data_IF_780664200996
#
_entry.id   IF_780664200996
#
_cell.length_a   1.000
_cell.length_b   1.000
_cell.length_c   1.000
_cell.angle_alpha   90.00
_cell.angle_beta   90.00
_cell.angle_gamma   90.00
#
_symmetry.space_group_name_H-M   'P 1'
#
loop_
_entity.id
_entity.type
_entity.pdbx_description
1 polymer ?
#
# COMPACT_ATOMS: atom_id res chain seq x y z
N UNK A 1 0.63 -49.90 -38.73
CA UNK A 1 0.50 -48.80 -38.15
C UNK A 1 2.27 -47.79 -37.86
N UNK A 2 1.85 -46.53 -38.32
CA UNK A 2 2.95 -45.74 -37.95
C UNK A 2 2.31 -43.98 -37.43
N UNK A 3 3.02 -44.09 -36.46
CA UNK A 3 2.38 -43.16 -35.26
C UNK A 3 3.44 -41.80 -35.57
N UNK A 4 3.34 -41.27 -36.56
CA UNK A 4 4.50 -40.14 -36.48
C UNK A 4 4.01 -38.73 -36.08
N UNK A 5 4.58 -37.80 -34.99
CA UNK A 5 4.26 -36.41 -34.90
C UNK A 5 3.38 -35.71 -34.22
N UNK A 6 2.62 -35.67 -33.12
CA UNK A 6 2.27 -34.37 -32.61
C UNK A 6 2.83 -34.17 -31.11
N UNK A 7 3.86 -34.18 -31.17
CA UNK A 7 4.61 -33.71 -29.96
C UNK A 7 5.34 -32.14 -29.81
N UNK A 8 5.59 -31.55 -31.16
CA UNK A 8 6.42 -30.28 -31.39
C UNK A 8 5.65 -29.28 -32.15
N UNK A 9 4.26 -29.12 -31.50
CA UNK A 9 3.38 -27.56 -32.08
C UNK A 9 2.99 -26.99 -31.07
N UNK A 10 3.26 -27.84 -29.73
CA UNK A 10 2.06 -27.04 -28.62
C UNK A 10 2.83 -25.73 -28.08
N UNK A 11 4.36 -25.66 -27.98
CA UNK A 11 5.70 -24.52 -27.34
C UNK A 11 5.00 -23.39 -28.01
N UNK A 12 5.20 -22.81 -28.99
CA UNK A 12 4.95 -21.80 -30.11
C UNK A 12 4.18 -21.24 -29.73
N UNK A 13 2.97 -21.02 -29.07
CA UNK A 13 1.83 -20.27 -28.81
C UNK A 13 1.52 -19.14 -27.48
N UNK A 14 3.08 -19.43 -26.93
CA UNK A 14 2.86 -18.32 -25.67
C UNK A 14 3.70 -17.10 -26.07
N UNK A 15 3.99 -16.19 -26.90
CA UNK A 15 4.54 -15.77 -26.43
C UNK A 15 3.31 -13.83 -27.19
N UNK A 16 2.65 -13.74 -27.51
CA UNK A 16 2.03 -12.77 -28.25
C UNK A 16 0.68 -11.98 -27.31
N UNK A 17 0.60 -12.44 -26.06
CA UNK A 17 0.52 -10.91 -25.28
C UNK A 17 1.17 -9.69 -24.66
N UNK A 18 1.80 -9.13 -24.81
CA UNK A 18 1.98 -7.66 -24.44
C UNK A 18 2.47 -6.87 -25.43
N UNK A 19 1.48 -6.51 -26.67
CA UNK A 19 1.36 -5.06 -27.31
C UNK A 19 0.03 -4.47 -27.29
N UNK A 20 -0.26 -3.64 -26.40
CA UNK A 20 -1.52 -3.00 -26.09
C UNK A 20 -0.52 -1.36 -26.42
N UNK A 21 -0.94 -0.81 -27.32
CA UNK A 21 -0.18 0.65 -27.38
C UNK A 21 -1.60 1.80 -27.56
N UNK A 22 -1.72 2.89 -26.53
CA UNK A 22 -2.60 3.29 -26.04
C UNK A 22 -3.34 4.34 -27.19
N UNK A 23 -2.08 4.34 -28.09
CA UNK A 23 -1.67 5.85 -29.12
C UNK A 23 -3.29 5.71 -30.03
N UNK A 24 -3.78 4.73 -30.17
CA UNK A 24 -4.79 4.31 -31.01
C UNK A 24 -6.06 5.08 -30.17
N UNK A 25 -6.35 4.76 -29.12
CA UNK A 25 -7.80 5.42 -28.25
C UNK A 25 -7.82 7.03 -28.20
N UNK A 26 -6.30 7.88 -28.13
CA UNK A 26 -5.96 9.13 -28.19
C UNK A 26 -6.19 9.48 -29.40
N UNK A 27 -5.86 8.85 -30.56
CA UNK A 27 -6.48 9.46 -31.92
C UNK A 27 -7.80 9.77 -32.22
N UNK A 28 -8.16 8.45 -31.65
CA UNK A 28 -10.06 8.15 -32.09
C UNK A 28 -10.65 9.38 -31.30
N UNK A 29 -9.98 9.91 -30.07
CA UNK A 29 -10.57 10.56 -28.85
C UNK A 29 -10.56 12.85 -29.58
N UNK A 30 -9.02 12.50 -30.60
CA UNK A 30 -8.96 13.83 -30.81
C UNK A 30 -9.97 13.99 -32.34
N UNK A 31 -10.14 12.78 -33.14
CA UNK A 31 -10.78 12.76 -33.97
C UNK A 31 -12.52 12.91 -33.73
N UNK A 32 -13.13 12.82 -32.95
CA UNK A 32 -14.54 12.64 -32.24
C UNK A 32 -14.42 14.54 -32.21
N UNK A 33 -14.02 15.13 -31.94
CA UNK A 33 -13.71 16.57 -31.51
C UNK A 33 -13.79 17.20 -32.87
N UNK A 34 -13.53 16.63 -33.66
CA UNK A 34 -13.56 17.06 -35.16
C UNK A 34 -12.15 17.44 -35.74
N UNK A 35 -11.03 17.20 -34.99
CA UNK A 35 -9.74 17.61 -35.43
C UNK A 35 -8.92 16.45 -36.69
N UNK A 36 -8.09 17.25 -37.73
CA UNK A 36 -7.92 16.05 -38.94
C UNK A 36 -6.30 15.41 -38.17
N UNK A 37 -6.09 14.78 -38.17
CA UNK A 37 -4.59 14.30 -38.23
C UNK A 37 -4.01 15.15 -39.23
N UNK A 38 -2.46 15.16 -38.95
CA UNK A 38 -1.54 16.40 -39.24
C UNK A 38 -2.13 17.61 -39.08
N UNK A 39 -3.21 18.09 -38.45
CA UNK A 39 -3.11 19.72 -38.23
C UNK A 39 -2.30 20.04 -36.85
N UNK A 40 -2.46 21.38 -36.62
CA UNK A 40 -1.72 21.37 -35.10
C UNK A 40 -2.86 22.04 -34.12
N UNK A 41 -4.21 22.03 -34.50
CA UNK A 41 -5.00 21.46 -33.16
C UNK A 41 -5.27 19.87 -32.94
N UNK A 42 -4.99 19.01 -33.79
CA UNK A 42 -5.13 17.69 -33.29
C UNK A 42 -3.89 17.32 -33.21
N UNK A 43 -2.49 17.57 -32.76
CA UNK A 43 -1.47 17.82 -32.36
C UNK A 43 -1.54 18.11 -31.12
N UNK A 44 -1.94 19.58 -30.79
CA UNK A 44 -2.48 20.03 -29.29
C UNK A 44 -3.56 19.15 -28.48
N UNK A 45 -4.32 18.69 -29.20
CA UNK A 45 -5.56 17.82 -28.35
C UNK A 45 -4.59 16.15 -28.26
N UNK A 46 -3.60 15.95 -28.68
CA UNK A 46 -2.80 14.68 -28.27
C UNK A 46 -2.04 14.81 -27.02
N UNK A 47 -1.17 16.24 -27.47
CA UNK A 47 -0.24 16.77 -26.45
C UNK A 47 -1.30 17.05 -25.02
N UNK A 48 -2.46 17.57 -25.02
CA UNK A 48 -3.17 17.88 -24.05
C UNK A 48 -3.46 16.57 -23.11
N UNK A 49 -4.54 15.85 -24.21
CA UNK A 49 -4.51 14.18 -23.33
C UNK A 49 -3.22 13.22 -23.07
N UNK A 50 -1.92 13.57 -23.14
CA UNK A 50 -1.23 13.04 -22.86
C UNK A 50 -0.54 13.57 -21.37
N UNK A 51 -0.48 14.79 -21.30
CA UNK A 51 -0.76 15.28 -19.99
C UNK A 51 -2.33 14.81 -19.18
N UNK A 52 -3.38 15.41 -19.77
CA UNK A 52 -4.20 14.53 -18.54
C UNK A 52 -4.20 13.18 -17.76
N UNK A 53 -3.40 12.41 -18.70
CA UNK A 53 -3.04 10.67 -18.52
C UNK A 53 -2.14 10.85 -17.31
N UNK A 54 -1.13 11.88 -17.72
CA UNK A 54 -0.24 11.60 -16.40
C UNK A 54 -0.69 12.54 -15.22
N UNK A 55 -1.06 13.54 -15.49
CA UNK A 55 -1.82 14.15 -14.36
C UNK A 55 -2.89 13.18 -13.64
N UNK A 56 -3.25 12.54 -14.01
CA UNK A 56 -4.27 11.46 -13.43
C UNK A 56 -3.49 10.15 -12.74
N UNK A 57 -2.88 10.04 -13.54
CA UNK A 57 -1.89 8.85 -12.75
C UNK A 57 -1.11 9.47 -11.42
N UNK A 58 -0.64 10.67 -11.72
CA UNK A 58 0.55 11.80 -10.51
C UNK A 58 -1.04 11.76 -9.36
N UNK A 59 -2.45 11.86 -9.38
CA UNK A 59 -3.36 12.15 -8.81
C UNK A 59 -3.69 10.74 -7.97
N UNK A 60 -3.28 9.22 -8.81
CA UNK A 60 -3.77 8.88 -8.66
C UNK A 60 -2.51 7.80 -7.47
N UNK A 61 -1.40 8.18 -7.37
CA UNK A 61 -0.01 8.14 -7.06
C UNK A 61 -0.25 8.81 -5.66
N UNK A 62 -0.72 10.15 -5.34
CA UNK A 62 -0.44 11.10 -4.53
C UNK A 62 -1.76 10.53 -3.18
N UNK A 63 -2.71 9.96 -4.00
CA UNK A 63 -3.91 9.71 -2.99
C UNK A 63 -3.79 7.68 -2.17
N UNK A 64 -2.65 7.21 -3.50
CA UNK A 64 -2.09 6.03 -2.58
C UNK A 64 -1.13 6.06 -1.34
N UNK A 65 -0.35 7.17 -1.61
CA UNK A 65 0.99 7.42 -0.49
C UNK A 65 -0.14 8.20 0.20
N UNK A 66 -0.58 9.15 0.28
CA UNK A 66 -1.34 9.56 1.44
C UNK A 66 -2.12 8.49 2.11
N UNK A 67 -2.64 7.18 1.45
CA UNK A 67 -3.22 6.52 2.12
C UNK A 67 -2.33 6.00 3.19
N UNK A 68 -1.37 5.31 2.62
CA UNK A 68 -0.27 4.33 3.34
C UNK A 68 0.44 5.45 4.49
N UNK A 69 0.40 6.33 4.05
CA UNK A 69 0.69 7.48 5.26
C UNK A 69 -0.14 7.15 6.75
N UNK A 70 -1.31 7.45 6.13
CA UNK A 70 -2.54 7.41 7.27
C UNK A 70 -2.46 5.42 8.17
N UNK A 71 -2.02 5.12 7.11
CA UNK A 71 -2.08 3.58 7.60
C UNK A 71 -0.57 3.18 8.67
N UNK A 72 0.09 3.86 8.02
CA UNK A 72 1.67 4.00 9.02
C UNK A 72 1.10 4.45 10.29
N UNK A 73 0.77 5.97 10.25
CA UNK A 73 0.45 6.55 11.22
C UNK A 73 -0.72 6.42 12.05
N UNK A 74 -1.53 5.51 11.79
CA UNK A 74 -2.68 4.76 12.66
C UNK A 74 -1.76 3.47 13.21
N UNK A 75 -1.26 2.23 12.63
CA UNK A 75 -0.23 1.71 13.25
C UNK A 75 0.72 1.98 14.03
N UNK A 76 1.02 3.04 14.01
CA UNK A 76 2.11 3.83 15.49
C UNK A 76 1.56 4.32 16.32
N UNK A 77 0.31 4.92 16.34
CA UNK A 77 -0.93 5.31 17.37
C UNK A 77 -1.03 4.72 18.26
N UNK A 78 -1.67 3.18 16.93
CA UNK A 78 -1.54 1.81 18.28
C UNK A 78 -0.35 1.26 18.79
N UNK A 79 0.27 1.29 18.15
CA UNK A 79 1.97 0.97 19.03
C UNK A 79 2.04 1.67 20.23
N UNK A 80 1.89 2.69 20.08
CA UNK A 80 1.98 4.11 21.54
C UNK A 80 1.22 3.57 22.69
N UNK A 81 0.09 2.60 22.01
CA UNK A 81 -1.03 2.70 23.23
C UNK A 81 -0.82 1.03 24.11
N UNK A 82 -0.02 0.38 22.76
CA UNK A 82 0.55 -0.91 23.72
C UNK A 82 1.75 -1.46 23.87
N UNK A 83 2.76 -0.06 24.28
CA UNK A 83 3.90 0.17 24.46
C UNK A 83 3.69 0.19 26.49
N UNK A 84 3.75 -0.85 27.25
CA UNK A 84 3.53 -0.70 28.91
C UNK A 84 4.76 0.20 29.34
N UNK A 85 4.11 1.57 29.66
CA UNK A 85 5.29 2.14 30.52
C UNK A 85 5.58 2.50 31.87
N UNK A 86 4.70 0.77 32.34
CA UNK A 86 5.17 0.89 33.72
C UNK A 86 6.68 0.04 33.94
N UNK A 87 7.03 0.66 35.14
CA UNK A 87 8.22 0.20 35.26
C UNK A 87 8.53 -1.16 35.73
N UNK A 88 9.45 -1.87 34.39
CA UNK A 88 9.39 -3.18 34.26
C UNK A 88 10.12 -4.34 35.51
N UNK A 89 10.90 -3.61 36.87
CA UNK A 89 11.66 -4.13 37.47
C UNK A 89 11.19 -2.97 39.04
N UNK A 90 11.11 -3.92 39.99
CA UNK A 90 10.18 -3.51 41.62
C UNK A 90 12.11 -2.36 41.75
N UNK A 91 11.57 -1.67 43.16
CA UNK A 91 12.38 -1.45 43.51
C UNK A 91 14.12 -2.20 43.89
N UNK A 92 13.95 -3.15 44.19
CA UNK A 92 14.82 -4.19 44.25
C UNK A 92 15.26 -5.12 43.39
N UNK A 93 14.79 -4.77 41.98
CA UNK A 93 15.66 -5.44 41.04
C UNK A 93 14.53 -6.67 40.44
N UNK A 94 13.52 -6.79 41.03
CA UNK A 94 12.68 -8.08 40.46
C UNK A 94 11.56 -7.61 39.46
N UNK A 95 11.51 -8.36 38.30
CA UNK A 95 10.97 -8.20 37.48
C UNK A 95 9.46 -8.25 37.62
N UNK A 96 8.26 -7.46 37.46
CA UNK A 96 6.97 -7.04 37.30
C UNK A 96 5.90 -7.95 36.28
N UNK A 97 6.54 -8.40 36.07
CA UNK A 97 5.72 -9.81 35.15
C UNK A 97 6.54 -10.89 34.94
N UNK A 98 5.84 -12.17 35.17
CA UNK A 98 6.08 -13.69 34.76
C UNK A 98 6.18 -13.50 33.28
N UNK A 99 7.11 -15.12 33.30
CA UNK A 99 6.68 -15.33 31.92
C UNK A 99 5.76 -15.69 31.46
N UNK A 100 4.72 -15.70 31.44
CA UNK A 100 3.83 -15.53 30.99
C UNK A 100 2.89 -14.61 30.72
N UNK A 101 3.41 -13.43 31.07
CA UNK A 101 2.99 -12.00 31.19
C UNK A 101 2.43 -11.44 32.32
N UNK A 102 2.30 -12.12 33.04
CA UNK A 102 1.05 -11.63 34.34
C UNK A 102 1.58 -11.07 35.42
N UNK A 103 0.84 -9.99 35.90
CA UNK A 103 1.62 -8.65 36.80
C UNK A 103 1.64 -9.64 38.05
N UNK A 104 3.21 -9.57 38.72
CA UNK A 104 3.75 -9.95 40.06
C UNK A 104 3.67 -9.05 40.90
N UNK A 105 3.01 -8.22 40.47
CA UNK A 105 3.02 -6.86 41.80
C UNK A 105 2.88 -7.08 43.40
N UNK A 106 2.62 -6.54 44.19
CA UNK A 106 2.09 -6.97 45.64
C UNK A 106 1.10 -7.88 45.94
N UNK A 107 1.22 -8.65 46.27
CA UNK A 107 0.05 -9.80 46.60
C UNK A 107 -0.21 -9.43 48.65
N UNK A 108 -0.90 -9.00 49.12
CA UNK A 108 -0.88 -8.89 50.94
C UNK A 108 -1.79 -7.36 51.07
N UNK A 109 -2.22 -7.99 52.42
CA UNK A 109 -2.59 -6.56 53.08
C UNK A 109 -1.08 -5.44 53.55
N UNK A 110 -2.04 -4.46 52.57
CA UNK A 110 -0.50 -3.53 52.40
C UNK A 110 -0.10 -2.83 51.01
N UNK A 111 -1.24 -3.12 49.66
CA UNK A 111 -0.61 -2.53 48.61
C UNK A 111 -1.64 -1.66 48.27
N UNK A 112 -2.59 -1.05 49.35
CA UNK A 112 -3.60 0.14 49.74
C UNK A 112 -2.81 1.07 49.55
N UNK A 113 -2.77 2.14 48.60
CA UNK A 113 -1.85 3.11 49.00
C UNK A 113 -2.21 3.88 49.95
N UNK A 114 -1.75 4.30 51.04
CA UNK A 114 -1.58 4.79 51.96
C UNK A 114 -1.78 6.67 51.66
N UNK A 115 -3.28 6.99 51.69
CA UNK A 115 -3.09 8.40 51.33
C UNK A 115 -2.42 9.32 51.94
N UNK A 116 -1.40 9.75 51.53
CA UNK A 116 -0.18 10.69 52.12
C UNK A 116 -0.64 11.75 53.60
N UNK A 117 -2.05 12.12 53.32
CA UNK A 117 -2.11 12.61 54.50
C UNK A 117 -2.78 12.40 56.07
N UNK A 118 -1.90 11.73 56.28
CA UNK A 118 -1.94 11.81 57.91
C UNK A 118 -0.38 11.15 58.59
#
# INVERSE_FOLDING_TARGET
>A
MKIIGFGMVASLSLLLAACVSDQEIDQDKCSSFGFRPGTDAFSNCMMNQNTQRADDERRFLDRMQADEQRDRDRKNAQRDRDIDTRPQFDKDGNPNFDTEGNYQGCHGVGCLVDNPDT
#
